data_IF_060156200563
#
_entry.id   IF_060156200563
#
_cell.length_a   1.000
_cell.length_b   1.000
_cell.length_c   1.000
_cell.angle_alpha   90.00
_cell.angle_beta   90.00
_cell.angle_gamma   90.00
#
_symmetry.space_group_name_H-M   'P 1'
#
loop_
_entity.id
_entity.type
_entity.pdbx_description
1 polymer ?
#
# COMPACT_ATOMS: atom_id res chain seq x y z
N UNK A 1 3.73 -1.20 -6.14
CA UNK A 1 4.45 -1.28 -5.01
C UNK A 1 5.65 -1.36 -5.67
N UNK A 2 6.43 -2.69 -5.86
CA UNK A 2 7.78 -2.86 -6.40
C UNK A 2 7.86 -2.00 -7.83
N UNK A 3 7.30 -2.45 -8.72
CA UNK A 3 7.29 -1.82 -9.98
C UNK A 3 7.56 0.14 -10.35
N UNK A 4 7.12 0.74 -8.67
CA UNK A 4 6.73 2.06 -8.63
C UNK A 4 8.56 2.49 -7.63
N UNK A 5 9.10 1.33 -6.95
CA UNK A 5 10.15 1.45 -6.16
C UNK A 5 11.02 1.68 -7.41
N UNK A 6 11.01 0.33 -8.23
CA UNK A 6 12.65 0.46 -9.48
C UNK A 6 12.03 0.94 -10.65
N UNK A 7 11.02 1.75 -10.22
CA UNK A 7 11.13 3.39 -11.63
C UNK A 7 11.82 4.45 -10.96
N UNK A 8 12.27 4.61 -9.40
CA UNK A 8 13.01 5.41 -8.85
C UNK A 8 14.55 4.53 -8.86
N UNK A 9 14.93 3.64 -9.39
CA UNK A 9 16.34 2.90 -9.30
C UNK A 9 16.45 2.07 -8.25
N UNK A 10 15.51 1.67 -7.03
CA UNK A 10 16.06 1.12 -5.88
C UNK A 10 15.32 -0.05 -6.63
N UNK A 11 16.56 -0.95 -5.62
CA UNK A 11 16.66 -1.97 -5.40
C UNK A 11 15.24 -3.12 -4.81
N UNK A 12 14.86 -3.64 -5.07
CA UNK A 12 13.40 -4.25 -4.86
C UNK A 12 13.39 -6.17 -5.33
N UNK A 13 13.50 -6.72 -3.71
CA UNK A 13 13.50 -7.84 -3.86
C UNK A 13 11.85 -8.34 -3.83
N UNK A 14 11.23 -9.26 -4.24
CA UNK A 14 9.95 -9.28 -4.53
C UNK A 14 9.67 -10.60 -3.93
N UNK A 15 8.89 -10.52 -2.84
CA UNK A 15 9.17 -12.29 -2.02
C UNK A 15 7.27 -12.36 -2.29
N UNK A 16 6.96 -13.81 -2.34
CA UNK A 16 5.79 -14.68 -2.29
C UNK A 16 5.70 -15.84 -1.69
N UNK A 17 4.89 -17.05 -1.47
CA UNK A 17 4.58 -17.93 -0.93
C UNK A 17 5.71 -18.99 -1.88
N UNK A 18 5.85 -18.91 -3.18
CA UNK A 18 6.55 -19.64 -4.30
C UNK A 18 7.52 -18.58 -5.08
N UNK A 19 7.90 -19.14 -5.70
CA UNK A 19 8.74 -18.04 -6.03
C UNK A 19 8.21 -17.91 -7.57
N UNK A 20 7.50 -18.94 -8.97
CA UNK A 20 6.86 -18.76 -9.71
C UNK A 20 5.85 -17.21 -9.25
N UNK A 21 4.98 -17.48 -8.39
CA UNK A 21 4.33 -16.47 -7.85
C UNK A 21 4.95 -15.25 -8.58
N UNK A 22 6.15 -15.04 -7.34
CA UNK A 22 6.40 -13.56 -7.77
C UNK A 22 7.13 -13.17 -9.59
N UNK A 23 7.69 -14.52 -9.92
CA UNK A 23 8.00 -14.80 -11.80
C UNK A 23 6.74 -13.87 -11.90
N UNK A 24 5.82 -14.57 -12.10
CA UNK A 24 4.03 -14.11 -12.70
C UNK A 24 4.17 -12.60 -12.67
N UNK A 25 4.30 -12.25 -10.88
CA UNK A 25 4.12 -11.06 -10.96
C UNK A 25 4.92 -10.11 -11.30
N UNK A 26 6.14 -10.18 -11.68
CA UNK A 26 7.13 -9.61 -12.43
C UNK A 26 6.81 -9.77 -13.69
N UNK A 27 6.50 -10.44 -14.53
CA UNK A 27 5.54 -10.76 -16.10
C UNK A 27 4.35 -9.72 -16.25
N UNK A 28 3.48 -9.57 -15.41
CA UNK A 28 2.72 -8.88 -15.29
C UNK A 28 3.38 -7.32 -15.12
N UNK A 29 3.66 -6.86 -14.63
CA UNK A 29 4.55 -5.60 -14.31
C UNK A 29 4.87 -5.48 -15.92
N UNK A 30 5.70 -5.70 -16.45
CA UNK A 30 6.28 -5.78 -17.58
C UNK A 30 4.93 -5.61 -18.99
N UNK A 31 4.00 -6.24 -18.66
CA UNK A 31 2.85 -6.41 -19.52
C UNK A 31 1.63 -5.51 -18.86
N UNK A 32 1.69 -5.13 -18.32
CA UNK A 32 0.35 -4.01 -17.66
C UNK A 32 -0.38 -2.85 -18.45
N UNK A 33 -1.14 -2.81 -18.48
CA UNK A 33 -1.92 -1.77 -19.36
C UNK A 33 -2.99 -0.64 -18.27
N UNK A 34 -2.99 0.32 -17.70
CA UNK A 34 -1.53 1.18 -18.27
C UNK A 34 -0.41 0.63 -17.76
N UNK A 35 0.83 0.58 -18.65
CA UNK A 35 2.07 0.31 -18.23
C UNK A 35 2.37 1.14 -16.57
N UNK A 36 2.97 -0.09 -15.82
CA UNK A 36 3.50 0.33 -14.20
C UNK A 36 5.22 1.06 -14.31
N UNK A 37 5.44 0.26 -15.30
CA UNK A 37 7.09 0.73 -15.47
C UNK A 37 7.52 2.11 -16.52
N UNK A 38 7.99 3.07 -16.23
CA UNK A 38 8.59 4.23 -17.10
C UNK A 38 9.45 3.77 -17.98
N UNK A 39 9.99 2.80 -17.88
CA UNK A 39 10.88 1.94 -19.16
C UNK A 39 11.08 0.42 -18.53
N UNK A 40 10.97 -0.50 -19.45
CA UNK A 40 11.07 -1.53 -19.50
C UNK A 40 12.29 -2.31 -18.69
N UNK A 41 12.78 -1.85 -18.97
CA UNK A 41 14.51 -2.18 -18.34
C UNK A 41 14.92 -1.75 -17.11
N UNK A 42 13.88 -1.02 -16.20
CA UNK A 42 13.63 -1.09 -14.75
C UNK A 42 12.87 -2.39 -13.78
N UNK A 43 12.82 -3.18 -14.92
CA UNK A 43 12.17 -4.82 -13.99
C UNK A 43 13.51 -5.25 -13.89
N UNK A 44 14.91 -5.07 -14.42
CA UNK A 44 16.03 -5.82 -14.15
C UNK A 44 16.20 -5.29 -12.05
N UNK A 45 15.78 -4.14 -11.83
CA UNK A 45 15.59 -3.78 -10.29
C UNK A 45 15.19 -4.96 -9.67
N UNK A 46 13.89 -5.33 -10.10
CA UNK A 46 13.46 -6.24 -9.35
C UNK A 46 13.59 -7.74 -9.10
N UNK A 47 13.92 -8.50 -8.11
CA UNK A 47 14.71 -9.78 -8.13
C UNK A 47 13.17 -10.65 -7.68
N UNK A 48 13.07 -11.65 -7.99
CA UNK A 48 11.75 -12.22 -7.40
C UNK A 48 12.36 -13.39 -6.62
N UNK A 49 11.67 -13.98 -6.10
CA UNK A 49 12.00 -15.44 -4.87
C UNK A 49 10.87 -15.95 -3.69
N UNK A 50 11.12 -16.61 -3.23
CA UNK A 50 10.04 -17.07 -1.88
C UNK A 50 10.31 -16.76 -0.75
N UNK A 51 9.32 -16.65 0.01
CA UNK A 51 9.60 -16.68 1.66
C UNK A 51 10.09 -17.47 2.53
N UNK A 52 9.94 -19.08 1.70
CA UNK A 52 11.02 -20.13 2.17
C UNK A 52 12.64 -20.00 2.22
N UNK A 53 13.06 -19.79 1.19
CA UNK A 53 14.16 -20.10 0.40
C UNK A 53 15.26 -18.44 0.29
N UNK A 54 14.34 -17.68 0.41
CA UNK A 54 14.93 -16.43 -0.04
C UNK A 54 14.55 -15.11 1.43
N UNK A 55 13.98 -15.52 2.41
CA UNK A 55 13.75 -14.64 3.83
C UNK A 55 15.18 -13.75 3.95
N UNK A 56 15.83 -14.56 4.01
CA UNK A 56 17.34 -13.42 4.52
C UNK A 56 17.59 -12.41 4.30
N UNK A 57 17.02 -12.31 2.89
CA UNK A 57 17.28 -10.76 2.42
C UNK A 57 16.20 -9.66 3.57
N UNK A 58 15.33 -9.84 4.27
CA UNK A 58 15.06 -9.66 5.31
C UNK A 58 16.13 -8.76 6.35
N UNK A 59 17.36 -9.01 6.28
CA UNK A 59 18.48 -8.86 7.34
C UNK A 59 19.02 -7.55 6.59
N UNK A 60 19.04 -7.24 5.48
CA UNK A 60 19.63 -6.21 4.32
C UNK A 60 18.79 -5.10 4.75
N UNK A 61 17.33 -5.93 4.25
CA UNK A 61 16.30 -4.46 3.52
C UNK A 61 16.27 -3.41 4.65
N UNK A 62 16.32 -2.21 3.86
CA UNK A 62 16.21 -0.26 4.84
C UNK A 62 14.67 -0.69 4.51
N UNK A 63 14.04 -1.30 3.75
CA UNK A 63 12.16 -1.00 4.10
C UNK A 63 11.58 -2.12 3.64
N UNK A 64 11.17 -2.77 4.78
CA UNK A 64 10.13 -3.93 3.97
C UNK A 64 8.51 -3.89 4.53
N UNK A 65 7.75 -3.80 2.73
CA UNK A 65 6.61 -4.25 2.71
C UNK A 65 5.83 -4.89 2.73
N UNK A 66 4.78 -5.20 3.87
CA UNK A 66 4.19 -6.33 3.72
C UNK A 66 2.76 -6.03 3.06
N UNK A 67 2.64 -6.85 2.25
CA UNK A 67 1.25 -6.78 1.09
C UNK A 67 0.54 -8.28 0.74
N UNK A 68 0.63 -9.07 1.63
CA UNK A 68 0.32 -10.33 2.08
C UNK A 68 -1.37 -10.46 2.05
N UNK A 69 -1.96 -11.50 1.75
CA UNK A 69 -3.54 -11.63 2.11
C UNK A 69 -3.77 -11.03 3.17
N UNK A 70 -5.42 -10.15 3.28
CA UNK A 70 -5.49 -9.35 4.21
C UNK A 70 -6.52 -10.21 5.32
N UNK A 71 -5.62 -10.90 6.00
CA UNK A 71 -5.42 -11.86 7.32
C UNK A 71 -4.55 -11.64 8.13
N UNK A 72 -5.16 -11.58 9.44
CA UNK A 72 -4.66 -10.97 10.43
C UNK A 72 -3.91 -12.27 10.94
N UNK A 73 -4.11 -13.37 11.32
CA UNK A 73 -3.13 -14.41 11.65
C UNK A 73 -1.86 -14.48 10.96
N UNK A 74 -1.81 -14.63 9.41
CA UNK A 74 -1.02 -14.52 8.20
C UNK A 74 -0.55 -13.84 8.65
N UNK A 75 -0.77 -12.23 8.65
CA UNK A 75 0.30 -11.00 8.85
C UNK A 75 0.98 -11.38 10.64
N UNK A 76 0.51 -12.01 11.44
CA UNK A 76 0.73 -12.14 12.37
C UNK A 76 2.50 -13.02 12.49
N UNK A 77 2.11 -14.28 11.73
CA UNK A 77 3.06 -15.15 11.54
C UNK A 77 4.21 -14.61 11.06
N UNK A 78 3.89 -13.62 10.14
CA UNK A 78 4.55 -13.11 9.06
C UNK A 78 5.60 -12.04 9.67
N UNK A 79 4.93 -10.89 10.50
CA UNK A 79 6.04 -10.36 11.16
C UNK A 79 6.76 -10.91 12.25
N UNK A 80 6.50 -11.69 12.98
CA UNK A 80 7.17 -12.98 14.11
C UNK A 80 8.22 -12.90 13.33
N UNK A 81 7.99 -13.31 11.76
CA UNK A 81 9.30 -13.15 11.33
C UNK A 81 10.28 -11.90 10.82
N UNK A 82 9.79 -11.61 10.34
CA UNK A 82 10.49 -10.36 10.21
C UNK A 82 11.64 -9.52 10.83
N UNK A 83 10.36 -9.27 12.40
CA UNK A 83 11.16 -8.64 13.41
C UNK A 83 12.01 -9.58 14.01
N UNK A 84 12.08 -10.78 14.12
CA UNK A 84 13.17 -11.69 14.56
C UNK A 84 14.42 -11.55 13.48
N UNK A 85 14.55 -11.27 12.42
CA UNK A 85 15.59 -11.22 11.58
C UNK A 85 16.05 -10.06 11.12
N UNK A 86 14.91 -9.08 10.34
CA UNK A 86 15.03 -7.84 10.03
C UNK A 86 16.50 -6.57 10.96
N UNK A 87 16.99 -5.89 10.09
CA UNK A 87 18.29 -4.94 10.36
C UNK A 87 17.65 -4.38 11.81
N UNK A 88 18.72 -3.81 12.39
CA UNK A 88 18.16 -2.85 13.49
C UNK A 88 17.54 -1.64 12.86
N UNK A 89 17.91 -1.02 11.80
CA UNK A 89 17.27 0.08 11.66
C UNK A 89 16.07 -0.12 10.46
N UNK A 90 16.02 -0.97 10.00
CA UNK A 90 14.92 -1.14 9.33
C UNK A 90 13.70 -0.63 9.83
N UNK A 91 12.72 -0.28 8.70
CA UNK A 91 11.16 0.16 8.63
C UNK A 91 10.61 -0.99 8.54
N UNK A 92 9.54 -1.47 9.08
CA UNK A 92 8.96 -2.21 8.41
C UNK A 92 7.50 -1.65 8.39
N UNK A 93 6.32 -2.15 7.42
CA UNK A 93 4.87 -0.85 6.68
C UNK A 93 4.29 -2.25 6.58
N UNK A 94 3.12 -2.20 6.92
CA UNK A 94 1.72 -2.82 6.38
C UNK A 94 1.07 -2.36 5.26
N UNK A 95 1.25 -2.66 4.03
CA UNK A 95 -0.24 -2.14 2.78
C UNK A 95 -1.74 -2.21 2.92
N UNK A 96 -2.20 -2.80 4.19
CA UNK A 96 -3.15 -3.08 4.69
C UNK A 96 -4.49 -1.98 4.12
N UNK A 97 -5.69 -1.90 4.04
CA UNK A 97 -6.52 -0.75 3.62
C UNK A 97 -7.61 -0.64 4.73
N UNK A 98 -7.47 -1.51 5.66
CA UNK A 98 -8.53 -2.09 6.42
C UNK A 98 -8.01 -2.24 8.18
N UNK A 99 -7.21 -3.07 8.09
CA UNK A 99 -6.88 -3.71 9.60
C UNK A 99 -5.89 -2.75 10.31
N UNK A 100 -6.61 -2.38 11.36
CA UNK A 100 -6.17 -1.11 12.31
C UNK A 100 -4.68 -1.33 12.75
N UNK A 101 -3.55 -0.89 12.30
CA UNK A 101 -2.05 -0.93 13.08
C UNK A 101 -2.09 -1.18 14.58
N UNK A 102 -3.17 -0.50 15.14
CA UNK A 102 -3.66 -1.70 16.90
C UNK A 102 -3.41 -2.58 16.89
N UNK A 103 -4.33 -3.36 15.79
CA UNK A 103 -4.45 -4.97 15.68
C UNK A 103 -3.34 -5.55 15.19
N UNK A 104 -2.61 -4.97 13.94
CA UNK A 104 -1.60 -5.61 13.52
C UNK A 104 -0.25 -5.52 14.41
N UNK A 105 -0.12 -4.77 15.01
CA UNK A 105 0.80 -4.47 16.13
C UNK A 105 0.90 -5.63 17.34
N UNK A 106 -0.13 -6.25 17.72
CA UNK A 106 -0.84 -5.89 18.94
C UNK A 106 0.41 -6.99 20.02
N UNK A 107 0.57 -8.18 19.10
CA UNK A 107 1.97 -9.25 19.26
C UNK A 107 3.38 -8.83 19.19
N UNK A 108 3.77 -7.14 18.64
CA UNK A 108 4.88 -6.71 18.86
C UNK A 108 5.21 -6.29 20.12
N UNK A 109 6.41 -6.28 20.76
CA UNK A 109 7.00 -5.49 21.48
C UNK A 109 6.92 -3.73 21.10
N UNK A 110 7.18 -3.23 22.64
CA UNK A 110 7.22 -1.99 21.63
C UNK A 110 8.75 -1.48 21.20
N UNK A 111 9.43 -1.82 21.48
CA UNK A 111 10.92 -1.66 20.54
C UNK A 111 10.13 -1.95 19.25
N UNK A 112 9.96 -3.31 18.80
CA UNK A 112 8.94 -3.34 17.29
C UNK A 112 8.27 -2.26 16.93
N UNK A 113 6.88 -1.97 17.77
CA UNK A 113 6.39 -0.86 17.30
C UNK A 113 6.61 0.46 16.75
N UNK A 114 7.88 0.82 17.44
CA UNK A 114 9.00 1.79 17.48
C UNK A 114 9.19 1.55 15.69
N UNK A 115 9.49 0.50 15.25
CA UNK A 115 9.52 0.50 13.33
C UNK A 115 8.81 -0.40 12.26
N UNK A 116 6.98 0.37 13.04
CA UNK A 116 6.18 -0.54 12.65
C UNK A 116 5.17 0.92 12.37
N UNK A 117 5.02 0.21 11.08
CA UNK A 117 3.89 2.03 10.55
C UNK A 117 2.83 0.71 9.34
N UNK A 118 1.78 2.04 8.56
CA UNK A 118 1.33 1.69 7.27
C UNK A 118 1.42 2.73 6.60
N UNK A 119 1.79 1.62 5.04
CA UNK A 119 2.34 2.59 4.30
C UNK A 119 1.18 2.14 3.30
N UNK A 120 -0.08 2.94 3.33
CA UNK A 120 -1.14 2.36 2.60
C UNK A 120 -1.14 3.73 1.05
N UNK A 121 -0.85 2.52 0.02
CA UNK A 121 -0.63 3.14 -1.74
C UNK A 121 -1.97 2.94 -2.10
N UNK A 122 -2.38 3.48 -2.93
CA UNK A 122 -3.77 3.30 -4.02
C UNK A 122 -3.53 2.86 -5.41
N UNK A 123 -3.90 1.80 -5.72
CA UNK A 123 -3.76 1.02 -6.84
C UNK A 123 -4.72 2.10 -8.03
N UNK A 124 -3.84 2.13 -9.29
CA UNK A 124 -2.21 1.92 -9.89
C UNK A 124 -1.59 2.61 -8.79
N UNK A 125 -0.25 2.04 -8.25
CA UNK A 125 0.72 2.74 -7.69
C UNK A 125 0.98 3.85 -8.70
N UNK A 126 1.49 3.47 -9.25
CA UNK A 126 2.38 4.74 -10.38
C UNK A 126 1.25 5.63 -10.88
N UNK A 127 0.53 6.02 -10.53
CA UNK A 127 -0.53 6.78 -11.43
C UNK A 127 -1.33 7.24 -10.15
N UNK A 128 -1.54 6.72 -9.14
CA UNK A 128 -2.35 7.56 -7.71
C UNK A 128 -0.97 7.98 -6.94
N UNK A 129 -1.43 9.20 -6.51
CA UNK A 129 -0.39 10.39 -5.98
C UNK A 129 -0.80 10.18 -4.71
N UNK A 130 -1.75 10.14 -4.21
CA UNK A 130 -1.81 9.73 -2.66
C UNK A 130 -0.84 8.84 -2.38
N UNK A 131 -0.37 8.95 -0.59
CA UNK A 131 0.20 7.85 -0.03
C UNK A 131 -0.11 8.35 1.71
N UNK A 132 -0.90 7.07 2.05
CA UNK A 132 -1.28 7.08 3.88
C UNK A 132 -0.26 6.70 4.64
N UNK A 133 0.53 7.43 5.93
CA UNK A 133 1.30 6.64 6.62
C UNK A 133 0.52 6.55 7.84
N UNK A 134 -0.21 5.53 8.12
CA UNK A 134 -0.43 5.63 9.95
C UNK A 134 0.83 4.83 10.62
N UNK A 135 0.65 5.92 11.84
CA UNK A 135 1.20 5.41 12.77
C UNK A 135 0.74 5.02 14.49
N UNK A 136 1.46 4.72 14.80
CA UNK A 136 1.06 4.53 16.64
C UNK A 136 1.75 5.85 17.22
N UNK A 137 1.44 5.99 19.10
CA UNK A 137 2.46 5.91 20.07
C UNK A 137 3.30 5.73 19.51
N UNK A 138 4.27 4.67 19.69
CA UNK A 138 4.88 4.35 19.49
C UNK A 138 6.34 4.35 18.27
N UNK A 139 5.45 4.35 17.51
CA UNK A 139 6.41 4.66 16.18
C UNK A 139 7.12 6.03 16.29
N UNK A 140 8.40 5.27 15.88
CA UNK A 140 9.78 6.38 15.66
C UNK A 140 9.20 7.48 14.85
N UNK A 141 9.59 8.93 15.40
CA UNK A 141 9.14 10.14 14.81
C UNK A 141 10.38 9.93 14.07
N UNK A 142 11.30 10.02 13.61
CA UNK A 142 12.60 10.28 12.85
C UNK A 142 12.53 9.18 11.46
N UNK A 143 11.91 8.27 11.64
CA UNK A 143 11.67 7.28 11.08
C UNK A 143 10.55 7.46 9.76
N UNK A 144 9.48 7.83 10.75
CA UNK A 144 7.90 8.26 9.89
C UNK A 144 8.82 9.86 9.30
N UNK A 145 9.24 10.59 9.46
CA UNK A 145 9.87 11.84 8.96
C UNK A 145 10.82 11.42 7.79
N UNK A 146 11.41 10.70 7.99
CA UNK A 146 12.60 9.44 6.76
C UNK A 146 11.36 8.89 5.71
N UNK A 147 10.46 8.44 6.20
CA UNK A 147 9.98 7.69 5.39
C UNK A 147 8.89 9.03 4.42
N UNK A 148 8.55 9.46 5.21
CA UNK A 148 7.95 10.65 4.08
C UNK A 148 8.54 11.62 3.05
N UNK A 149 9.67 12.26 3.67
CA UNK A 149 10.54 12.33 3.08
C UNK A 149 10.79 11.98 1.95
N UNK A 150 11.35 10.51 1.88
CA UNK A 150 11.68 9.69 0.95
C UNK A 150 10.77 9.33 -0.19
N UNK A 151 9.49 9.43 0.51
CA UNK A 151 8.29 9.25 -0.67
C UNK A 151 8.11 10.16 -1.36
N UNK A 152 7.90 11.40 -0.91
CA UNK A 152 7.40 12.49 -1.74
C UNK A 152 8.80 12.88 -2.44
N UNK A 153 9.96 12.86 -2.03
CA UNK A 153 11.10 13.31 -2.81
C UNK A 153 11.76 12.19 -3.97
N UNK A 154 11.47 10.74 -3.87
CA UNK A 154 11.85 9.96 -4.38
C UNK A 154 10.91 9.40 -5.38
N UNK A 155 9.86 9.20 -4.52
CA UNK A 155 8.95 8.48 -5.11
C UNK A 155 7.27 9.39 -5.61
N UNK A 156 7.58 10.53 -5.71
CA UNK A 156 6.78 11.82 -5.92
C UNK A 156 5.31 11.31 -5.71
N UNK A 157 5.22 11.12 -4.25
CA UNK A 157 3.71 11.10 -3.74
C UNK A 157 3.57 12.32 -2.74
N UNK A 158 2.34 12.30 -2.62
CA UNK A 158 1.96 13.18 -1.64
C UNK A 158 1.26 12.91 -0.59
N UNK A 159 2.20 12.83 0.35
CA UNK A 159 2.12 11.90 1.67
C UNK A 159 1.48 12.48 2.85
N UNK A 160 0.15 12.24 3.50
CA UNK A 160 -0.64 12.48 4.24
C UNK A 160 -0.05 11.20 5.70
N UNK A 161 0.01 12.04 6.66
CA UNK A 161 -0.07 11.37 8.24
C UNK A 161 -1.31 10.84 8.69
N UNK A 162 -1.83 9.65 8.83
CA UNK A 162 -3.16 9.66 9.38
C UNK A 162 -3.13 8.90 10.37
N UNK A 163 -4.23 9.04 11.36
CA UNK A 163 -4.39 8.41 12.44
C UNK A 163 -4.91 6.85 12.01
N UNK A 164 -4.98 6.19 13.34
CA UNK A 164 -5.36 4.32 12.76
C UNK A 164 -6.88 4.76 13.25
N UNK A 165 -7.45 4.95 12.33
CA UNK A 165 -8.88 5.40 12.46
C UNK A 165 -9.62 4.22 10.84
N UNK A 166 -10.56 3.68 11.24
CA UNK A 166 -10.70 2.69 9.99
C UNK A 166 -11.34 3.29 8.73
N UNK A 167 -10.65 2.69 7.84
CA UNK A 167 -10.32 3.44 6.18
C UNK A 167 -9.65 4.53 6.34
N UNK A 168 -9.01 5.12 6.98
CA UNK A 168 -8.31 5.96 7.05
C UNK A 168 -8.14 6.98 7.15
N UNK A 169 -7.85 8.06 5.63
CA UNK A 169 -8.49 9.58 5.20
C UNK A 169 -8.93 9.15 4.17
N UNK A 170 -8.03 8.57 3.14
CA UNK A 170 -9.11 8.45 1.55
C UNK A 170 -10.05 7.67 1.91
N UNK A 171 -10.01 6.63 2.30
CA UNK A 171 -11.43 5.57 1.66
C UNK A 171 -12.19 6.19 2.93
N UNK A 172 -12.03 7.16 3.56
CA UNK A 172 -13.48 7.19 4.60
C UNK A 172 -13.79 8.78 4.05
N UNK A 173 -13.17 9.45 3.00
CA UNK A 173 -13.71 10.73 2.52
C UNK A 173 -14.18 10.12 1.49
N UNK A 174 -13.58 9.09 0.27
CA UNK A 174 -14.03 8.64 -0.80
C UNK A 174 -15.50 7.89 -0.58
N UNK A 175 -15.50 7.24 0.68
CA UNK A 175 -16.83 6.79 1.15
C UNK A 175 -17.66 7.49 1.86
N UNK A 176 -17.62 8.48 2.21
CA UNK A 176 -18.41 9.81 2.72
C UNK A 176 -19.29 10.43 1.64
N UNK A 177 -18.49 10.78 0.85
CA UNK A 177 -18.91 11.41 -0.78
C UNK A 177 -19.54 10.49 -1.57
N UNK A 178 -19.39 9.04 -1.76
CA UNK A 178 -20.60 8.06 -2.25
C UNK A 178 -21.48 8.26 -1.35
N UNK A 179 -21.33 8.37 -0.52
CA UNK A 179 -22.59 7.86 0.67
C UNK A 179 -23.51 9.12 0.47
N UNK A 180 -23.13 10.13 0.63
CA UNK A 180 -23.94 11.31 0.30
C UNK A 180 -24.50 11.63 -1.12
N UNK A 181 -23.68 11.18 -2.24
CA UNK A 181 -24.09 10.83 -3.47
C UNK A 181 -25.43 9.66 -3.98
N UNK A 182 -25.39 8.80 -3.70
CA UNK A 182 -26.17 7.90 -3.62
C UNK A 182 -27.61 8.64 -2.74
N UNK A 183 -27.48 9.21 -1.66
CA UNK A 183 -28.27 9.60 -1.13
C UNK A 183 -29.25 10.56 -1.24
N UNK A 184 -28.34 11.27 -2.32
CA UNK A 184 -29.49 12.48 -3.08
C UNK A 184 -30.19 11.86 -4.62
N UNK A 185 -29.22 10.64 -5.15
CA UNK A 185 -29.81 10.35 -6.16
C UNK A 185 -30.71 9.66 -5.56
N UNK A 186 -31.05 8.33 -4.26
CA UNK A 186 -32.64 8.05 -4.22
C UNK A 186 -33.56 9.24 -3.52
N UNK A 187 -33.17 10.63 -3.22
CA UNK A 187 -34.09 11.16 -2.89
C UNK A 187 -34.26 11.95 -4.40
N UNK A 188 -33.75 12.39 -5.37
CA UNK A 188 -34.60 12.77 -6.68
C UNK A 188 -34.88 11.74 -7.40
N UNK A 189 -35.21 10.32 -7.18
CA UNK A 189 -35.53 9.75 -7.72
C UNK A 189 -34.62 8.99 -9.23
N UNK A 190 -33.27 8.95 -9.04
CA UNK A 190 -32.58 8.98 -10.22
C UNK A 190 -32.02 7.00 -10.52
N UNK A 191 -32.18 6.35 -11.57
CA UNK A 191 -31.75 5.51 -11.78
C UNK A 191 -30.20 5.38 -11.30
N UNK A 192 -29.59 3.91 -11.01
CA UNK A 192 -28.34 4.21 -11.38
C UNK A 192 -27.26 4.75 -12.51
N UNK A 193 -27.92 4.35 -13.71
CA UNK A 193 -27.50 4.86 -14.64
C UNK A 193 -27.16 6.36 -15.13
N UNK A 194 -28.09 6.79 -14.21
CA UNK A 194 -28.48 8.14 -14.46
C UNK A 194 -27.38 9.16 -13.26
N UNK A 195 -27.21 8.20 -12.11
CA UNK A 195 -27.00 8.70 -10.96
C UNK A 195 -25.07 8.66 -11.49
N UNK A 196 -25.03 7.72 -12.06
CA UNK A 196 -23.53 7.17 -12.54
C UNK A 196 -22.94 8.50 -13.09
N UNK A 197 -23.68 8.39 -14.18
CA UNK A 197 -23.20 9.79 -15.43
C UNK A 197 -23.80 10.53 -14.98
N UNK A 198 -24.22 11.40 -13.78
CA UNK A 198 -23.94 12.63 -13.24
C UNK A 198 -22.63 12.28 -12.01
N UNK A 199 -22.56 11.94 -11.55
CA UNK A 199 -21.35 11.47 -10.05
C UNK A 199 -20.22 11.04 -10.81
N UNK A 200 -19.91 10.28 -11.91
CA UNK A 200 -19.15 10.03 -12.95
C UNK A 200 -18.03 11.39 -13.35
N UNK A 201 -17.80 11.40 -14.80
CA UNK A 201 -16.57 11.90 -15.53
C UNK A 201 -17.05 13.23 -15.51
N UNK A 202 -18.56 13.94 -15.18
CA UNK A 202 -18.13 15.46 -14.96
C UNK A 202 -18.25 15.99 -14.01
N UNK A 203 -17.84 15.04 -12.64
CA UNK A 203 -17.13 15.71 -11.18
C UNK A 203 -15.78 15.16 -11.15
N UNK A 204 -14.99 14.76 -12.66
CA UNK A 204 -13.87 14.20 -12.19
C UNK A 204 -13.73 12.66 -11.42
N UNK A 205 -14.61 12.09 -11.08
CA UNK A 205 -14.68 10.57 -10.61
C UNK A 205 -14.56 9.70 -11.79
N UNK A 206 -13.85 8.41 -11.74
CA UNK A 206 -13.84 7.52 -13.07
C UNK A 206 -15.73 7.25 -13.83
N UNK A 207 -15.32 6.94 -14.91
CA UNK A 207 -16.73 6.73 -15.63
C UNK A 207 -17.92 5.28 -15.12
N UNK A 208 -17.00 4.51 -13.98
CA UNK A 208 -18.01 3.90 -13.32
C UNK A 208 -18.66 4.25 -12.25
N UNK A 209 -18.72 5.84 -12.50
CA UNK A 209 -19.67 6.71 -10.90
C UNK A 209 -19.74 6.17 -9.77
N UNK A 210 -20.66 6.06 -9.12
CA UNK A 210 -20.58 5.88 -7.49
C UNK A 210 -21.30 4.34 -7.61
N UNK A 211 -22.03 4.30 -8.03
CA UNK A 211 -22.10 2.47 -8.42
C UNK A 211 -21.88 1.38 -8.67
N UNK A 212 -21.23 1.67 -9.88
CA UNK A 212 -20.49 1.16 -10.95
C UNK A 212 -19.16 0.22 -10.08
N UNK A 213 -18.68 1.26 -8.95
CA UNK A 213 -17.10 0.85 -8.71
C UNK A 213 -17.09 -0.64 -7.96
#
# INVERSE_FOLDING_TARGET
IAAHLSNANIPVTLLDLKTEIAEKAKKRIINSKPPLLVDKSKIENITAGNIQDNFDVVKHADWIVEAVVERIDVKHQLYDKIFKLKKKDSIVSSNTSSIPLKVLSKNLSEKDKSDFCITHFFNPVRYMGLLEIVKNDFTNKEKIKFLKSFCESSLGKGVIICNDTPGFLGNRVGVYAMQVAMTEAFKMKLSVEEADAIFGRPMGIPKTGVFGL
#
